data_IF_581136964965
#
_entry.id   IF_581136964965
#
_cell.length_a   1.000
_cell.length_b   1.000
_cell.length_c   1.000
_cell.angle_alpha   90.00
_cell.angle_beta   90.00
_cell.angle_gamma   90.00
#
_symmetry.space_group_name_H-M   'P 1'
#
loop_
_entity.id
_entity.type
_entity.pdbx_description
1 polymer ?
#
# COMPACT_ATOMS: atom_id res chain seq x y z
N UNK A 1 1.33 -2.15 4.87
CA UNK A 1 1.00 -1.96 4.14
C UNK A 1 1.26 -0.70 3.32
N UNK A 2 1.88 0.12 1.98
CA UNK A 2 1.89 1.10 1.52
C UNK A 2 0.88 1.85 0.66
N UNK A 3 -0.16 1.34 0.28
CA UNK A 3 -1.08 1.79 -0.42
C UNK A 3 -1.05 2.72 -1.71
N UNK A 4 -0.28 3.89 -1.42
CA UNK A 4 0.23 4.83 -1.66
C UNK A 4 1.46 4.97 -3.26
N UNK A 5 1.66 3.72 -3.49
CA UNK A 5 2.29 2.97 -4.50
C UNK A 5 1.83 2.31 -5.45
N UNK A 6 0.80 2.18 -4.54
CA UNK A 6 -0.60 1.62 -5.63
C UNK A 6 -1.13 2.37 -6.51
N UNK A 7 -2.09 3.23 -5.68
CA UNK A 7 -3.04 4.48 -6.01
C UNK A 7 -2.10 5.18 -7.31
N UNK A 8 -0.81 5.32 -7.10
CA UNK A 8 0.12 6.00 -8.20
C UNK A 8 0.54 5.32 -9.55
N UNK A 9 0.90 3.88 -9.07
CA UNK A 9 0.78 2.97 -9.90
C UNK A 9 -0.35 3.06 -11.00
N UNK A 10 -1.94 2.91 -10.28
CA UNK A 10 -2.75 2.76 -10.70
C UNK A 10 -3.27 4.16 -11.35
N UNK A 11 -3.13 5.65 -11.10
CA UNK A 11 -2.99 6.85 -11.76
C UNK A 11 -2.44 6.88 -13.50
N UNK A 12 -1.09 6.28 -13.12
CA UNK A 12 -0.25 6.32 -14.61
C UNK A 12 -0.97 5.64 -15.26
N UNK A 13 -1.07 4.26 -14.93
CA UNK A 13 -1.65 3.02 -15.82
C UNK A 13 -2.99 3.70 -16.52
N UNK A 14 -3.79 4.12 -15.81
CA UNK A 14 -5.55 4.78 -15.87
C UNK A 14 -5.21 6.30 -16.84
N UNK A 15 -4.34 6.91 -16.72
CA UNK A 15 -3.71 8.03 -18.00
C UNK A 15 -3.31 7.59 -19.00
N UNK A 16 -2.94 6.45 -19.02
CA UNK A 16 -2.31 5.38 -19.71
C UNK A 16 -3.40 4.84 -20.86
N UNK A 17 -4.93 4.91 -20.53
CA UNK A 17 -6.05 4.13 -20.65
C UNK A 17 -5.61 2.68 -21.38
N UNK A 18 -4.76 1.93 -19.78
CA UNK A 18 -4.91 0.85 -19.47
C UNK A 18 -6.30 0.10 -18.96
N UNK A 19 -6.98 0.56 -18.58
CA UNK A 19 -8.07 0.15 -17.57
C UNK A 19 -7.53 -0.81 -16.34
N UNK A 20 -6.72 -0.27 -15.20
CA UNK A 20 -5.74 -0.86 -14.07
C UNK A 20 -7.06 -1.20 -13.46
N UNK A 21 -6.77 -2.54 -12.69
CA UNK A 21 -7.90 -3.04 -12.06
C UNK A 21 -6.54 -3.31 -10.76
N UNK A 22 -6.82 -2.61 -9.98
CA UNK A 22 -6.12 -2.85 -8.65
C UNK A 22 -7.01 -3.47 -6.84
N UNK A 23 -6.42 -4.45 -6.47
CA UNK A 23 -6.61 -5.33 -5.22
C UNK A 23 -5.93 -4.53 -3.96
N UNK A 24 -6.85 -3.88 -3.65
CA UNK A 24 -6.60 -3.03 -1.83
C UNK A 24 -5.92 -3.87 -0.94
N UNK A 25 -6.63 -4.98 -1.11
CA UNK A 25 -6.83 -6.22 0.39
C UNK A 25 -7.70 -5.41 1.73
N UNK A 26 -7.88 -6.28 2.48
CA UNK A 26 -9.07 -6.32 3.38
C UNK A 26 -8.39 -5.15 4.74
N UNK A 27 -6.78 -5.37 5.19
CA UNK A 27 -6.11 -3.83 5.06
C UNK A 27 -5.90 -2.61 4.93
N UNK A 28 -7.16 -2.50 4.51
CA UNK A 28 -7.24 -1.17 3.38
C UNK A 28 -6.26 0.31 3.94
N UNK A 29 -5.28 0.99 3.49
CA UNK A 29 -4.57 2.23 3.84
C UNK A 29 -3.17 2.25 4.27
N UNK A 30 -2.68 0.90 5.09
CA UNK A 30 -1.61 0.80 5.45
C UNK A 30 -0.98 1.76 6.25
N UNK A 31 0.30 1.55 6.45
CA UNK A 31 1.43 2.31 7.62
C UNK A 31 1.00 3.66 7.25
N UNK A 32 0.53 4.48 6.69
CA UNK A 32 0.28 6.18 6.87
C UNK A 32 -1.21 6.21 6.89
N UNK A 33 -1.90 4.83 7.58
CA UNK A 33 -3.15 5.24 8.46
C UNK A 33 -2.58 5.14 9.60
N UNK A 34 -1.58 4.95 10.18
CA UNK A 34 -0.81 5.16 11.97
C UNK A 34 -0.30 6.08 11.92
N UNK A 35 -0.15 6.99 10.88
CA UNK A 35 0.77 8.13 11.05
C UNK A 35 -0.06 9.78 11.19
N UNK A 36 0.10 10.20 12.40
CA UNK A 36 -0.90 11.30 12.85
C UNK A 36 -0.45 12.69 12.07
N UNK A 37 0.83 12.65 11.52
CA UNK A 37 1.18 13.81 10.50
C UNK A 37 2.16 13.70 9.69
N UNK A 38 1.97 14.43 8.21
CA UNK A 38 2.88 14.30 7.01
C UNK A 38 2.87 15.66 6.37
N UNK A 39 4.18 16.47 7.07
CA UNK A 39 4.87 17.25 6.49
C UNK A 39 5.62 17.54 5.27
N UNK A 40 5.92 16.35 5.17
CA UNK A 40 7.22 15.88 3.75
C UNK A 40 6.82 15.41 2.69
N UNK A 41 5.22 15.60 2.56
CA UNK A 41 5.19 15.71 1.34
C UNK A 41 4.54 16.51 0.39
N UNK A 42 5.19 16.91 -0.51
CA UNK A 42 5.29 17.91 -1.84
C UNK A 42 3.77 18.15 -2.08
N UNK A 43 3.12 19.86 -1.93
CA UNK A 43 1.64 20.17 -2.42
C UNK A 43 0.82 20.39 -0.76
N UNK A 44 1.13 19.76 -0.30
CA UNK A 44 0.49 20.01 1.28
C UNK A 44 1.33 21.01 2.09
N UNK A 45 1.66 22.34 2.07
CA UNK A 45 2.52 23.57 2.71
C UNK A 45 2.03 23.43 4.25
N UNK A 46 0.68 23.01 4.55
CA UNK A 46 0.42 23.09 6.15
C UNK A 46 0.80 21.85 6.59
N UNK A 47 0.86 20.72 5.93
CA UNK A 47 1.18 19.42 6.35
C UNK A 47 -0.36 18.50 5.72
N UNK A 48 -0.22 17.46 5.91
CA UNK A 48 -1.60 16.59 5.82
C UNK A 48 -1.47 15.27 6.55
N UNK A 49 -2.90 14.53 7.00
CA UNK A 49 -3.08 13.50 7.76
C UNK A 49 -2.70 12.21 7.06
N UNK A 50 -1.92 11.58 7.27
CA UNK A 50 -1.75 9.71 6.12
C UNK A 50 -2.88 9.39 5.98
N UNK A 51 -4.11 8.95 6.74
CA UNK A 51 -5.37 9.02 6.32
C UNK A 51 -5.93 10.10 5.11
N UNK A 52 -5.79 11.19 5.02
CA UNK A 52 -6.28 11.98 4.43
C UNK A 52 -5.43 11.97 2.66
N UNK A 53 -4.19 11.81 3.12
CA UNK A 53 -3.73 11.73 1.97
C UNK A 53 -3.72 9.99 1.27
N UNK A 54 -4.05 9.22 1.67
CA UNK A 54 -4.31 7.88 0.90
C UNK A 54 -5.81 8.53 0.42
N UNK A 55 -6.60 9.01 0.91
CA UNK A 55 -8.02 9.21 0.27
C UNK A 55 -7.87 9.78 -0.71
N UNK A 56 -7.16 11.07 -0.60
CA UNK A 56 -6.91 12.03 -1.46
C UNK A 56 -6.00 11.36 -2.89
N UNK A 57 -5.48 10.35 -3.02
CA UNK A 57 -4.87 9.62 -3.65
C UNK A 57 -5.60 8.36 -4.66
N UNK A 58 -6.46 8.00 -3.31
CA UNK A 58 -7.39 6.97 -3.97
C UNK A 58 -8.54 7.51 -4.83
N UNK A 59 -8.63 8.45 -4.60
CA UNK A 59 -10.20 9.47 -5.10
C UNK A 59 -9.38 9.81 -6.51
N UNK A 60 -8.02 10.16 -6.10
CA UNK A 60 -7.68 10.46 -8.08
C UNK A 60 -7.15 9.39 -8.59
N UNK A 61 -7.18 7.93 -8.16
CA UNK A 61 -6.77 6.98 -9.19
C UNK A 61 -8.13 6.69 -9.53
N UNK A 62 -9.44 6.79 -8.94
CA UNK A 62 -10.36 6.66 -9.33
C UNK A 62 -11.15 7.51 -10.53
N UNK A 63 -11.28 8.65 -10.04
CA UNK A 63 -11.17 9.92 -11.20
C UNK A 63 -10.81 9.47 -12.33
N UNK A 64 -9.49 8.99 -12.60
CA UNK A 64 -9.17 8.57 -14.06
C UNK A 64 -9.46 7.50 -14.11
N UNK A 65 -10.01 6.75 -13.78
CA UNK A 65 -10.71 4.99 -14.01
C UNK A 65 -10.07 3.63 -13.99
N UNK A 66 -9.47 4.00 -12.45
CA UNK A 66 -8.60 3.11 -11.85
C UNK A 66 -9.93 1.96 -11.51
N UNK A 67 -9.92 0.40 -11.72
CA UNK A 67 -10.82 0.14 -10.88
C UNK A 67 -10.34 -0.32 -9.04
N UNK A 68 -10.76 0.04 -8.41
CA UNK A 68 -10.35 -0.68 -6.82
C UNK A 68 -11.26 -1.58 -6.52
N UNK A 69 -10.71 -2.42 -6.28
CA UNK A 69 -11.43 -3.54 -5.36
C UNK A 69 -10.60 -4.10 -4.22
N UNK A 70 -11.82 -4.01 -3.22
CA UNK A 70 -11.62 -4.48 -1.65
C UNK A 70 -11.25 -5.56 -1.67
N UNK A 71 -10.46 -6.55 -2.24
CA UNK A 71 -10.30 -7.96 -2.10
C UNK A 71 -8.62 -8.24 -1.77
N UNK A 72 -8.60 -9.39 -1.04
CA UNK A 72 -7.20 -10.33 -0.77
C UNK A 72 -6.82 -10.90 -1.84
N UNK A 73 -5.50 -11.07 -2.82
CA UNK A 73 -5.05 -11.87 -3.44
C UNK A 73 -4.47 -13.12 -2.82
N UNK A 74 -4.76 -14.11 -3.38
CA UNK A 74 -4.61 -15.33 -2.62
C UNK A 74 -3.23 -15.97 -3.60
N UNK A 75 -3.28 -16.24 -4.91
CA UNK A 75 -2.04 -16.40 -5.55
C UNK A 75 -1.66 -15.59 -6.33
N UNK A 76 -0.39 -15.30 -6.81
CA UNK A 76 -0.35 -14.95 -8.21
C UNK A 76 0.85 -15.73 -9.20
N UNK A 77 0.49 -16.10 -10.38
CA UNK A 77 1.51 -16.87 -11.20
C UNK A 77 1.89 -15.78 -12.21
N UNK A 78 2.91 -15.37 -12.49
CA UNK A 78 3.87 -14.50 -12.80
C UNK A 78 4.36 -14.98 -14.62
N UNK A 79 4.05 -16.56 -14.17
CA UNK A 79 4.91 -16.95 -15.91
C UNK A 79 4.02 -17.19 -17.06
N UNK A 80 4.78 -16.93 -18.48
CA UNK A 80 4.67 -16.59 -19.61
C UNK A 80 4.24 -15.22 -19.60
N UNK A 81 3.88 -15.17 -21.16
CA UNK A 81 2.83 -13.85 -21.36
C UNK A 81 2.32 -13.27 -20.57
N UNK A 82 0.97 -14.04 -20.11
CA UNK A 82 -0.12 -13.75 -19.80
C UNK A 82 -0.04 -14.34 -18.06
N UNK A 83 0.02 -13.20 -16.90
CA UNK A 83 -0.17 -13.12 -15.83
C UNK A 83 -1.33 -13.44 -15.50
N UNK A 84 -1.47 -14.32 -14.26
CA UNK A 84 -2.69 -14.54 -13.68
C UNK A 84 -2.87 -14.45 -11.88
N UNK A 85 -3.63 -13.85 -11.49
CA UNK A 85 -3.96 -13.53 -10.10
C UNK A 85 -5.34 -14.30 -9.65
N UNK A 86 -5.40 -14.95 -8.81
CA UNK A 86 -6.62 -15.44 -8.04
C UNK A 86 -6.76 -14.64 -6.67
N UNK A 87 -8.51 -14.18 -6.69
CA UNK A 87 -8.62 -14.28 -5.28
C UNK A 87 -10.33 -14.86 -5.51
N UNK A 88 -10.82 -14.69 -3.65
CA UNK A 88 -11.72 -15.51 -3.71
C UNK A 88 -12.87 -15.12 -4.34
N UNK A 89 -12.82 -14.06 -4.79
CA UNK A 89 -13.93 -13.94 -6.48
C UNK A 89 -13.87 -14.49 -7.32
N UNK A 90 -12.42 -15.08 -7.74
CA UNK A 90 -12.08 -15.42 -9.08
C UNK A 90 -10.75 -15.28 -9.67
N UNK A 91 -10.43 -15.28 -10.83
CA UNK A 91 -9.30 -15.53 -11.35
C UNK A 91 -9.36 -14.23 -12.59
N UNK A 92 -8.16 -13.57 -12.38
CA UNK A 92 -8.03 -12.30 -13.20
C UNK A 92 -6.80 -12.70 -13.92
N UNK A 93 -6.84 -11.93 -15.24
CA UNK A 93 -5.69 -11.94 -16.15
C UNK A 93 -5.27 -10.67 -16.60
N UNK A 94 -4.00 -10.85 -16.46
CA UNK A 94 -3.16 -9.46 -17.25
C UNK A 94 -1.48 -9.71 -17.46
N UNK A 95 -1.00 -8.74 -18.92
CA UNK A 95 -0.02 -8.67 -19.40
C UNK A 95 1.34 -8.43 -18.45
N UNK A 96 0.77 -7.53 -17.10
CA UNK A 96 1.73 -6.92 -16.56
C UNK A 96 0.81 -7.15 -15.52
N UNK A 97 1.74 -7.01 -14.35
CA UNK A 97 1.21 -7.08 -12.39
C UNK A 97 2.49 -6.27 -11.74
N UNK A 98 1.70 -5.02 -11.05
CA UNK A 98 2.75 -4.17 -10.40
C UNK A 98 2.14 -4.98 -8.96
N UNK A 99 3.35 -5.18 -8.38
CA UNK A 99 2.89 -5.89 -6.82
C UNK A 99 3.52 -4.50 -6.08
N UNK A 100 2.49 -4.10 -5.11
CA UNK A 100 2.25 -2.86 -3.97
C UNK A 100 2.22 -2.98 -2.39
N UNK A 101 1.69 -4.58 -2.35
CA UNK A 101 1.87 -5.16 -1.45
C UNK A 101 2.23 -4.43 0.18
N UNK A 102 3.61 -3.61 0.00
CA UNK A 102 4.18 -2.83 1.06
C UNK A 102 5.02 -3.59 1.84
N UNK A 103 5.55 -3.67 2.93
CA UNK A 103 5.79 -4.23 4.21
C UNK A 103 5.32 -4.73 5.02
N UNK A 104 5.47 -6.05 5.69
CA UNK A 104 4.84 -5.93 6.98
C UNK A 104 5.58 -6.15 7.69
N UNK A 105 5.68 -6.02 9.18
CA UNK A 105 6.73 -5.62 10.10
C UNK A 105 7.03 -7.07 10.85
N UNK A 106 8.15 -7.37 10.66
CA UNK A 106 9.12 -8.26 10.97
C UNK A 106 8.92 -8.24 12.81
N UNK A 107 8.06 -9.49 12.85
CA UNK A 107 8.77 -10.03 14.75
C UNK A 107 9.74 -10.43 15.28
N UNK A 108 10.91 -9.91 16.00
CA UNK A 108 11.76 -10.02 16.81
C UNK A 108 11.72 -11.36 16.61
N UNK A 109 10.46 -12.48 17.69
CA UNK A 109 10.15 -13.40 17.83
C UNK A 109 10.80 -13.97 19.05
N UNK A 110 11.02 -12.75 20.27
CA UNK A 110 12.03 -12.38 21.18
C UNK A 110 10.69 -13.05 22.08
N UNK A 111 11.16 -13.92 23.35
CA UNK A 111 10.38 -13.87 24.56
C UNK A 111 9.75 -12.92 25.13
N UNK A 112 8.73 -12.41 25.22
CA UNK A 112 7.80 -11.40 25.75
C UNK A 112 7.24 -10.40 24.44
N UNK A 113 7.69 -10.14 23.36
CA UNK A 113 7.00 -8.97 22.95
C UNK A 113 5.71 -8.61 22.79
N UNK A 114 4.73 -9.89 22.75
CA UNK A 114 3.40 -9.46 23.08
C UNK A 114 2.82 -9.29 23.87
N UNK A 115 3.62 -9.50 25.47
CA UNK A 115 3.14 -8.43 26.58
C UNK A 115 3.69 -6.68 26.28
N UNK A 116 4.62 -6.89 25.28
CA UNK A 116 5.33 -5.42 25.58
C UNK A 116 4.74 -4.34 24.73
N UNK A 117 3.85 -5.08 23.42
CA UNK A 117 3.21 -4.39 22.58
C UNK A 117 1.31 -3.84 23.10
N UNK A 118 1.31 -4.51 24.45
CA UNK A 118 -0.02 -4.04 25.14
C UNK A 118 0.60 -2.88 26.15
N UNK A 119 2.00 -2.73 26.34
CA UNK A 119 2.73 -1.60 27.01
C UNK A 119 3.25 -0.07 25.73
N UNK A 120 2.88 -0.02 24.79
CA UNK A 120 2.94 1.27 24.40
C UNK A 120 4.43 1.79 24.10
N UNK A 121 4.95 0.83 23.06
CA UNK A 121 6.52 1.26 22.95
C UNK A 121 6.04 1.51 21.60
N UNK A 122 6.39 2.84 21.08
CA UNK A 122 6.24 3.51 19.47
C UNK A 122 7.73 2.98 19.01
N UNK A 123 7.62 1.95 17.58
CA UNK A 123 8.78 1.97 16.77
C UNK A 123 9.39 3.20 15.89
N UNK A 124 10.80 3.66 15.80
CA UNK A 124 11.63 4.74 15.69
C UNK A 124 12.11 3.71 14.36
N UNK A 125 11.95 4.04 13.36
CA UNK A 125 12.74 3.57 12.13
C UNK A 125 14.57 4.02 12.31
N UNK A 126 15.47 3.04 12.24
CA UNK A 126 15.97 3.42 12.20
C UNK A 126 16.74 4.62 11.62
N UNK A 127 17.44 6.08 11.89
CA UNK A 127 17.61 7.31 11.03
C UNK A 127 19.27 6.38 11.12
N UNK A 128 19.73 6.24 10.06
CA UNK A 128 21.42 6.61 9.79
C UNK A 128 21.90 7.45 10.41
N UNK A 129 22.90 7.64 11.72
CA UNK A 129 23.97 8.97 11.48
C UNK A 129 24.34 8.80 12.48
N UNK A 130 24.83 7.87 13.51
CA UNK A 130 25.98 8.68 14.54
C UNK A 130 27.44 7.56 13.89
N UNK A 131 28.08 8.77 13.48
CA UNK A 131 29.79 9.00 13.37
C UNK A 131 30.20 9.90 13.37
N UNK A 132 30.03 11.12 14.46
CA UNK A 132 31.36 11.60 14.54
C UNK A 132 31.74 12.45 15.67
#
# INVERSE_FOLDING_TARGET
>A
MYGWRGYTAALYAARAQLAPLVFEGTSFGGALMTTTEVENYPGFREGITGPQLMEEMREQALRFGADLRMEDVEEVSLQGPVKSVVTAEGRYQARAVILAMGAAARYLDVPGEQEFWAAGLVRVPPVTGFLS
#
